data_IF_266753275626
#
_entry.id   IF_266753275626
#
_cell.length_a   1.000
_cell.length_b   1.000
_cell.length_c   1.000
_cell.angle_alpha   90.00
_cell.angle_beta   90.00
_cell.angle_gamma   90.00
#
_symmetry.space_group_name_H-M   'P 1'
#
loop_
_entity.id
_entity.type
_entity.pdbx_description
1 polymer ?
#
# COMPACT_ATOMS: atom_id res chain seq x y z
N UNK A 1 30.84 -19.12 -41.54
CA UNK A 1 30.84 -18.30 -40.84
C UNK A 1 29.37 -17.94 -40.15
N UNK A 2 29.16 -19.35 -39.38
CA UNK A 2 27.51 -19.63 -38.86
C UNK A 2 27.80 -20.56 -37.44
N UNK A 3 28.56 -19.37 -36.64
CA UNK A 3 28.59 -20.03 -35.33
C UNK A 3 27.82 -18.82 -34.19
N UNK A 4 28.58 -17.75 -34.61
CA UNK A 4 28.43 -16.35 -33.32
C UNK A 4 27.11 -16.07 -33.43
N UNK A 5 26.14 -15.87 -34.28
CA UNK A 5 24.97 -15.46 -34.87
C UNK A 5 24.20 -16.38 -33.52
N UNK A 6 23.99 -17.76 -33.34
CA UNK A 6 23.14 -18.86 -32.63
C UNK A 6 23.68 -17.98 -31.46
N UNK A 7 24.81 -18.34 -30.59
CA UNK A 7 25.35 -17.87 -29.52
C UNK A 7 24.72 -16.97 -28.72
N UNK A 8 25.01 -15.73 -29.80
CA UNK A 8 24.53 -14.56 -29.30
C UNK A 8 22.69 -13.99 -29.26
N UNK A 9 22.40 -14.73 -30.28
CA UNK A 9 20.71 -14.99 -30.10
C UNK A 9 20.08 -15.53 -29.31
N UNK A 10 20.83 -16.59 -28.28
CA UNK A 10 20.61 -17.46 -27.46
C UNK A 10 20.82 -16.76 -26.12
N UNK A 11 21.44 -15.84 -25.96
CA UNK A 11 22.47 -14.91 -24.74
C UNK A 11 21.07 -14.03 -24.55
N UNK A 12 20.71 -13.61 -25.81
CA UNK A 12 20.04 -12.33 -25.70
C UNK A 12 18.38 -12.88 -25.44
N UNK A 13 18.10 -14.13 -25.78
CA UNK A 13 16.84 -15.24 -25.58
C UNK A 13 16.85 -15.18 -23.77
N UNK A 14 18.06 -15.50 -23.48
CA UNK A 14 17.91 -15.76 -22.02
C UNK A 14 17.85 -14.24 -21.05
N UNK A 15 18.29 -13.28 -21.85
CA UNK A 15 18.68 -11.93 -21.36
C UNK A 15 16.95 -11.27 -20.96
N UNK A 16 16.25 -11.36 -22.41
CA UNK A 16 14.68 -11.22 -22.08
C UNK A 16 13.79 -12.04 -21.29
N UNK A 17 14.01 -13.18 -21.22
CA UNK A 17 13.44 -14.08 -20.71
C UNK A 17 13.84 -13.85 -19.17
N UNK A 18 14.59 -13.63 -18.44
CA UNK A 18 15.58 -13.44 -17.32
C UNK A 18 14.94 -11.37 -17.41
N UNK A 19 14.69 -10.69 -18.00
CA UNK A 19 14.11 -9.44 -17.56
C UNK A 19 12.48 -9.58 -17.14
N UNK A 20 12.05 -10.64 -18.18
CA UNK A 20 10.35 -10.49 -18.29
C UNK A 20 9.91 -11.23 -16.61
N UNK A 21 10.89 -12.72 -16.35
CA UNK A 21 10.74 -13.02 -14.69
C UNK A 21 10.55 -12.24 -14.04
N UNK A 22 11.77 -11.15 -13.81
CA UNK A 22 12.35 -10.16 -12.91
C UNK A 22 11.21 -9.15 -12.81
N UNK A 23 10.62 -8.73 -13.94
CA UNK A 23 8.90 -7.96 -14.14
C UNK A 23 7.85 -8.71 -13.80
N UNK A 24 7.93 -9.91 -14.18
CA UNK A 24 6.85 -10.86 -13.38
C UNK A 24 6.85 -10.95 -11.66
N UNK A 25 7.82 -11.45 -11.34
CA UNK A 25 8.03 -11.07 -9.64
C UNK A 25 7.21 -9.58 -9.61
N UNK A 26 8.09 -8.82 -9.77
CA UNK A 26 7.62 -7.54 -9.57
C UNK A 26 5.86 -7.18 -8.85
N UNK A 27 5.36 -7.76 -10.16
CA UNK A 27 3.86 -7.68 -10.23
C UNK A 27 3.30 -8.30 -9.27
N UNK A 28 3.66 -9.18 -8.82
CA UNK A 28 3.03 -10.68 -8.28
C UNK A 28 3.52 -10.10 -6.72
N UNK A 29 4.63 -9.42 -6.50
CA UNK A 29 4.72 -9.04 -5.15
C UNK A 29 4.22 -7.45 -4.58
N UNK A 30 3.80 -6.93 -5.58
CA UNK A 30 2.65 -6.06 -5.29
C UNK A 30 1.05 -5.99 -5.46
N UNK A 31 1.04 -7.15 -6.65
CA UNK A 31 -0.50 -7.92 -6.34
C UNK A 31 -0.52 -8.43 -4.87
N UNK A 32 0.47 -8.92 -4.09
CA UNK A 32 0.35 -10.13 -3.06
C UNK A 32 0.40 -8.72 -1.85
N UNK A 33 1.18 -7.28 -1.86
CA UNK A 33 0.95 -6.20 -1.25
C UNK A 33 -0.41 -5.72 -0.90
N UNK A 34 -0.82 -5.57 -2.30
CA UNK A 34 -1.69 -4.76 -2.35
C UNK A 34 -3.22 -5.58 -1.92
N UNK A 35 -3.28 -7.15 -1.77
CA UNK A 35 -4.02 -8.30 -1.37
C UNK A 35 -4.12 -8.20 0.34
N UNK A 36 -2.67 -7.92 0.74
CA UNK A 36 -2.75 -8.00 1.85
C UNK A 36 -3.05 -6.78 2.53
N UNK A 37 -2.83 -5.41 2.02
CA UNK A 37 -3.46 -3.98 2.48
C UNK A 37 -4.69 -4.24 2.65
N UNK A 38 -5.74 -4.54 1.64
CA UNK A 38 -7.32 -4.46 1.40
C UNK A 38 -7.56 -5.65 2.64
N UNK A 39 -7.30 -6.57 3.07
CA UNK A 39 -7.45 -7.82 3.78
C UNK A 39 -6.95 -6.76 5.22
N UNK A 40 -6.44 -6.10 5.31
CA UNK A 40 -5.45 -5.23 6.96
C UNK A 40 -7.05 -4.28 6.99
N UNK A 41 -7.60 -3.60 5.31
CA UNK A 41 -8.28 -2.47 5.98
C UNK A 41 -10.10 -2.75 5.79
N UNK A 42 -10.30 -4.36 5.55
CA UNK A 42 -11.54 -5.24 6.25
C UNK A 42 -11.59 -5.40 7.49
N UNK A 43 -10.50 -5.23 8.15
CA UNK A 43 -10.92 -5.23 9.53
C UNK A 43 -10.88 -4.01 10.74
N UNK A 44 -11.11 -2.63 9.73
CA UNK A 44 -11.45 -1.65 10.26
C UNK A 44 -12.81 -1.50 10.01
N UNK A 45 -13.87 -1.22 11.40
CA UNK A 45 -14.76 -0.68 11.72
C UNK A 45 -15.05 0.55 10.78
N UNK A 46 -16.19 0.80 10.15
CA UNK A 46 -16.62 1.55 9.35
C UNK A 46 -16.17 3.08 10.41
N UNK A 47 -16.10 3.69 11.56
CA UNK A 47 -15.94 4.32 12.19
C UNK A 47 -14.00 4.69 12.14
N UNK A 48 -13.99 3.27 12.26
CA UNK A 48 -11.94 3.52 11.96
C UNK A 48 -11.56 4.00 10.82
N UNK A 49 -12.61 3.54 9.98
CA UNK A 49 -11.79 3.68 8.38
C UNK A 49 -11.79 4.99 8.29
N UNK A 50 -13.53 5.77 8.73
CA UNK A 50 -13.24 7.19 8.45
C UNK A 50 -12.38 7.66 9.07
N UNK A 51 -11.51 7.46 10.63
CA UNK A 51 -10.82 8.38 11.03
C UNK A 51 -9.40 8.02 10.07
N UNK A 52 -9.19 6.83 9.71
CA UNK A 52 -8.21 6.50 8.59
C UNK A 52 -7.77 7.42 7.77
N UNK A 53 -9.10 7.74 6.68
CA UNK A 53 -9.05 8.38 5.75
C UNK A 53 -8.39 9.54 6.37
N UNK A 54 -9.09 10.29 6.99
CA UNK A 54 -8.91 12.05 7.84
C UNK A 54 -7.42 11.83 8.23
N UNK A 55 -7.22 10.90 9.05
CA UNK A 55 -5.67 10.57 9.35
C UNK A 55 -4.64 11.04 8.32
N UNK A 56 -4.95 10.35 7.07
CA UNK A 56 -4.05 10.06 6.09
C UNK A 56 -4.24 11.18 5.08
N UNK A 57 -5.30 12.49 5.08
CA UNK A 57 -5.53 13.80 4.42
C UNK A 57 -4.69 14.84 5.15
N UNK A 58 -3.89 14.12 6.41
CA UNK A 58 -2.90 15.03 7.23
C UNK A 58 -3.71 15.76 8.09
N UNK A 59 -5.17 15.58 8.52
CA UNK A 59 -6.19 16.84 9.18
C UNK A 59 -5.39 16.39 10.98
N UNK A 60 -5.85 17.24 11.62
CA UNK A 60 -5.29 17.00 13.36
C UNK A 60 -6.27 16.34 13.77
N UNK A 61 -5.72 15.57 14.52
CA UNK A 61 -7.15 15.30 15.91
C UNK A 61 -8.75 15.63 16.14
N UNK A 62 -8.02 17.35 16.56
CA UNK A 62 -8.98 18.34 16.81
C UNK A 62 -10.05 18.66 15.72
N UNK A 63 -9.64 18.89 14.29
CA UNK A 63 -10.47 18.80 13.34
C UNK A 63 -11.27 17.74 12.90
N UNK A 64 -11.12 16.41 13.26
CA UNK A 64 -11.63 15.02 12.65
C UNK A 64 -12.60 15.01 13.57
N UNK A 65 -12.37 15.19 15.05
CA UNK A 65 -13.07 14.82 16.63
C UNK A 65 -14.49 16.03 16.01
N UNK A 66 -14.40 17.41 15.44
CA UNK A 66 -15.29 17.94 15.04
C UNK A 66 -15.92 17.84 14.24
N UNK A 67 -15.26 17.20 13.02
CA UNK A 67 -16.27 17.02 11.59
C UNK A 67 -16.90 15.57 11.86
N UNK A 68 -16.13 14.71 12.79
CA UNK A 68 -16.98 13.34 13.11
C UNK A 68 -18.12 13.68 14.34
N UNK A 69 -18.32 14.37 15.09
CA UNK A 69 -18.47 14.75 16.64
C UNK A 69 -18.07 13.93 17.61
N UNK A 70 -16.79 13.41 17.89
CA UNK A 70 -16.05 12.91 18.68
C UNK A 70 -15.22 13.39 19.36
N UNK A 71 -14.76 13.28 20.77
CA UNK A 71 -13.54 13.80 21.28
C UNK A 71 -12.63 13.82 20.63
N UNK A 72 -11.73 14.56 20.98
CA UNK A 72 -9.91 14.13 20.98
C UNK A 72 -9.73 13.00 21.09
N UNK A 73 -9.69 12.55 22.16
CA UNK A 73 -9.68 11.17 23.32
C UNK A 73 -10.65 10.11 22.78
N UNK A 74 -11.12 10.18 21.80
CA UNK A 74 -11.67 8.93 20.90
C UNK A 74 -11.44 8.86 19.62
N UNK A 75 -10.94 10.29 19.10
CA UNK A 75 -9.96 10.04 17.45
C UNK A 75 -8.71 9.17 18.18
N UNK A 76 -7.97 9.63 19.35
CA UNK A 76 -6.68 8.93 19.96
C UNK A 76 -7.24 7.58 19.75
N UNK A 77 -8.19 7.03 20.63
CA UNK A 77 -8.09 5.74 20.58
C UNK A 77 -8.96 5.13 19.36
N UNK A 78 -9.42 5.34 18.42
CA UNK A 78 -9.23 5.03 16.81
C UNK A 78 -8.16 5.04 16.08
N UNK A 79 -7.33 5.88 16.48
CA UNK A 79 -5.82 5.47 16.36
C UNK A 79 -4.89 4.92 16.70
N UNK A 80 -5.27 4.61 17.77
CA UNK A 80 -4.40 4.04 18.50
C UNK A 80 -4.99 2.26 17.65
N UNK A 81 -6.23 1.61 17.86
CA UNK A 81 -7.04 1.18 17.02
C UNK A 81 -6.61 0.53 15.71
N UNK A 82 -6.52 1.68 14.91
CA UNK A 82 -6.31 1.66 13.21
C UNK A 82 -4.78 1.09 13.33
N UNK A 83 -3.63 1.56 13.99
CA UNK A 83 -2.41 1.27 14.03
C UNK A 83 -2.24 0.08 14.02
N UNK A 84 -2.95 -1.08 15.56
CA UNK A 84 -2.82 -2.23 15.84
C UNK A 84 -3.42 -2.95 15.18
N UNK A 85 -4.65 -2.96 14.31
CA UNK A 85 -4.67 -2.96 13.60
C UNK A 85 -4.53 -3.49 12.09
N UNK A 86 -3.87 -2.73 11.41
CA UNK A 86 -3.14 -2.65 10.26
C UNK A 86 -1.40 -3.21 10.49
N UNK A 87 -1.11 -3.33 11.64
CA UNK A 87 0.23 -3.44 12.23
C UNK A 87 0.90 -2.78 11.54
N UNK A 88 1.14 -1.63 11.50
CA UNK A 88 1.83 -0.52 10.70
C UNK A 88 2.34 0.38 12.06
N UNK A 89 3.95 0.18 11.57
CA UNK A 89 4.48 0.98 12.85
C UNK A 89 4.89 2.43 13.27
N UNK A 90 3.98 3.05 12.31
CA UNK A 90 3.94 4.61 11.73
C UNK A 90 3.18 5.05 10.89
N UNK A 91 2.54 6.08 11.74
CA UNK A 91 1.92 6.87 10.73
C UNK A 91 1.99 7.27 9.54
N UNK A 92 3.39 7.43 9.02
CA UNK A 92 3.95 7.57 7.78
C UNK A 92 4.23 6.21 7.14
N UNK A 93 4.38 5.08 7.49
CA UNK A 93 3.92 4.26 7.11
C UNK A 93 2.63 3.96 6.09
N UNK A 94 1.54 4.17 7.60
CA UNK A 94 0.01 4.08 7.21
C UNK A 94 0.07 5.01 5.84
N UNK A 95 0.44 5.97 5.60
CA UNK A 95 0.17 6.89 4.78
C UNK A 95 0.47 6.72 3.40
N UNK A 96 2.29 6.26 3.52
CA UNK A 96 3.06 5.36 2.39
C UNK A 96 2.39 4.18 1.99
N UNK A 97 1.96 3.13 2.66
CA UNK A 97 1.58 2.12 2.37
C UNK A 97 -0.37 2.51 1.51
N UNK A 98 -0.87 2.99 2.20
CA UNK A 98 -1.99 4.01 1.45
C UNK A 98 -1.79 4.24 -0.22
N UNK A 99 -1.27 5.48 -0.13
CA UNK A 99 -0.83 6.47 -0.88
C UNK A 99 -0.12 4.96 -2.16
N UNK A 100 0.80 4.13 -1.75
CA UNK A 100 1.05 3.02 -3.13
C UNK A 100 -0.15 2.11 -3.72
N UNK A 101 -1.22 1.53 -2.86
CA UNK A 101 -2.22 0.59 -3.41
C UNK A 101 -3.41 1.73 -3.55
N UNK A 102 -3.61 2.84 -3.05
CA UNK A 102 -5.00 3.16 -3.54
C UNK A 102 -4.17 4.48 -5.12
N UNK A 103 -3.34 4.49 -5.64
CA UNK A 103 -2.58 4.56 -6.69
C UNK A 103 -3.62 4.62 -8.09
N UNK A 104 -5.04 5.43 -8.10
CA UNK A 104 -5.70 5.31 -8.90
C UNK A 104 -6.74 6.47 -8.91
N UNK A 105 -7.15 6.97 -7.77
CA UNK A 105 -7.70 8.12 -7.28
C UNK A 105 -7.19 9.26 -6.75
N UNK A 106 -6.40 10.31 -7.50
CA UNK A 106 -5.43 11.26 -7.25
C UNK A 106 -5.25 11.73 -8.84
N UNK A 107 -5.30 11.67 -9.84
CA UNK A 107 -4.69 12.80 -10.37
C UNK A 107 -6.56 13.74 -11.15
#
# INVERSE_FOLDING_TARGET
FDFIEKTAAHQLILERVQLAMEAGKNLHLREAERTKFQQLLTQLSPREHEVMLRIIQGQPNKVIAIELGLSERTVEKHRTSVMGKTQVRSLAELIRIFYLHSGEAGS
#
